data_IF_700661169268
#
_entry.id   IF_700661169268
#
_cell.length_a   1.000
_cell.length_b   1.000
_cell.length_c   1.000
_cell.angle_alpha   90.00
_cell.angle_beta   90.00
_cell.angle_gamma   90.00
#
_symmetry.space_group_name_H-M   'P 1'
#
loop_
_entity.id
_entity.type
_entity.pdbx_description
1 polymer ?
#
# COMPACT_ATOMS: atom_id res chain seq x y z
N UNK A 1 9.90 -45.40 44.16
CA UNK A 1 9.50 -44.73 42.96
C UNK A 1 9.55 -45.27 41.41
N UNK A 2 8.55 -44.90 40.71
CA UNK A 2 7.91 -45.61 39.24
C UNK A 2 7.97 -44.18 38.33
N UNK A 3 8.54 -44.27 37.31
CA UNK A 3 8.26 -43.09 36.34
C UNK A 3 6.51 -43.69 35.37
N UNK A 4 6.54 -42.28 35.17
CA UNK A 4 4.85 -41.91 34.77
C UNK A 4 5.17 -42.61 32.90
N UNK A 5 4.40 -43.40 32.25
CA UNK A 5 4.31 -43.82 31.42
C UNK A 5 4.07 -43.20 30.21
N UNK A 6 3.00 -41.70 30.90
CA UNK A 6 3.12 -40.79 29.77
C UNK A 6 4.05 -39.44 29.40
N UNK A 7 4.71 -39.11 30.29
CA UNK A 7 4.93 -38.13 30.86
C UNK A 7 6.60 -37.99 31.30
N UNK A 8 6.77 -39.46 31.98
CA UNK A 8 8.16 -39.94 32.25
C UNK A 8 8.73 -39.64 33.55
N UNK A 9 7.51 -38.35 34.36
CA UNK A 9 8.34 -38.03 35.87
C UNK A 9 7.79 -39.02 37.15
N UNK A 10 8.91 -38.95 37.75
CA UNK A 10 8.64 -39.72 38.93
C UNK A 10 7.76 -39.52 39.67
N UNK A 11 7.54 -40.79 39.97
CA UNK A 11 5.70 -41.12 40.51
C UNK A 11 6.45 -41.79 42.01
N UNK A 12 5.34 -41.35 43.02
CA UNK A 12 5.65 -42.67 44.36
C UNK A 12 4.87 -43.67 44.21
N UNK A 13 5.29 -44.62 44.73
CA UNK A 13 4.56 -46.33 44.27
C UNK A 13 3.21 -46.06 44.96
N UNK A 14 3.00 -45.67 45.45
CA UNK A 14 1.11 -45.43 46.25
C UNK A 14 0.02 -44.12 45.65
N UNK A 15 1.21 -43.32 44.84
CA UNK A 15 0.37 -42.36 43.82
C UNK A 15 -0.76 -43.11 42.91
N UNK A 16 -1.81 -42.91 42.79
CA UNK A 16 -2.79 -43.15 41.52
C UNK A 16 -2.55 -42.77 40.67
N UNK A 17 -2.38 -41.18 40.86
CA UNK A 17 -2.03 -40.27 39.57
C UNK A 17 -0.80 -39.62 38.98
N UNK A 18 -0.15 -39.50 38.17
CA UNK A 18 0.69 -38.78 38.32
C UNK A 18 0.79 -37.26 38.39
N UNK A 19 0.94 -36.57 39.12
CA UNK A 19 1.23 -34.97 40.02
C UNK A 19 1.63 -34.02 38.64
N UNK A 20 2.34 -34.85 37.39
CA UNK A 20 2.78 -33.21 36.14
C UNK A 20 1.64 -33.37 35.23
N UNK A 21 1.00 -34.77 34.87
CA UNK A 21 0.11 -34.97 33.66
C UNK A 21 -1.00 -35.26 34.50
N UNK A 22 -1.41 -35.40 35.53
CA UNK A 22 -2.50 -36.05 35.66
C UNK A 22 -3.41 -37.71 35.37
N UNK A 23 -2.10 -38.40 34.52
CA UNK A 23 -2.45 -39.75 34.06
C UNK A 23 -2.90 -40.60 35.61
N UNK A 24 -3.18 -41.96 35.44
CA UNK A 24 -4.01 -42.52 36.19
C UNK A 24 -2.82 -44.04 35.81
N UNK A 25 -2.51 -44.25 37.02
CA UNK A 25 -1.34 -45.40 36.83
C UNK A 25 -2.11 -47.09 37.30
N UNK A 26 -2.50 -46.64 37.57
CA UNK A 26 -3.44 -48.56 38.44
C UNK A 26 -3.88 -49.27 37.51
N UNK A 27 -2.98 -49.28 36.51
CA UNK A 27 -2.99 -50.32 35.48
C UNK A 27 -1.86 -50.95 35.30
N UNK A 28 -1.64 -51.99 35.61
CA UNK A 28 -0.27 -52.62 35.42
C UNK A 28 0.36 -52.94 34.04
N UNK A 29 1.96 -52.64 33.65
CA UNK A 29 2.57 -53.49 33.08
C UNK A 29 2.11 -54.25 31.82
N UNK A 30 1.78 -54.35 30.51
CA UNK A 30 2.14 -55.38 29.74
C UNK A 30 2.97 -54.68 28.50
N UNK A 31 3.88 -55.16 28.75
CA UNK A 31 5.35 -55.26 27.30
C UNK A 31 4.89 -54.63 25.79
N UNK A 32 5.06 -53.87 24.90
CA UNK A 32 5.85 -53.94 23.75
C UNK A 32 6.69 -52.24 23.60
N UNK A 33 7.56 -52.65 23.77
CA UNK A 33 9.19 -52.84 22.20
C UNK A 33 9.47 -51.02 22.13
N UNK A 34 10.33 -50.90 22.93
CA UNK A 34 11.73 -50.39 22.29
C UNK A 34 11.25 -49.65 20.78
N UNK A 35 12.07 -48.54 21.22
CA UNK A 35 13.46 -47.63 19.93
C UNK A 35 14.76 -47.08 20.68
N UNK A 36 15.71 -47.28 20.35
CA UNK A 36 16.48 -46.76 21.30
C UNK A 36 17.34 -45.72 20.83
N UNK A 37 16.84 -44.80 21.59
CA UNK A 37 17.90 -43.41 21.27
C UNK A 37 19.83 -43.64 20.58
N UNK A 38 19.76 -42.73 19.66
CA UNK A 38 21.31 -42.79 19.20
C UNK A 38 22.09 -41.90 19.89
N UNK A 39 23.36 -42.17 20.61
CA UNK A 39 23.91 -41.06 21.56
C UNK A 39 24.23 -39.77 20.72
N UNK A 40 24.17 -38.81 21.38
CA UNK A 40 24.70 -37.38 20.95
C UNK A 40 26.31 -37.32 20.60
N UNK A 41 26.51 -37.17 19.26
CA UNK A 41 27.96 -36.41 19.11
C UNK A 41 28.54 -35.33 19.92
N UNK A 42 30.19 -35.28 20.44
CA UNK A 42 30.29 -34.62 21.11
C UNK A 42 30.81 -32.99 20.24
N UNK A 43 30.65 -31.83 20.60
CA UNK A 43 30.25 -30.33 20.25
C UNK A 43 31.92 -30.58 19.60
N UNK A 44 32.44 -30.16 18.45
CA UNK A 44 33.74 -29.91 17.97
C UNK A 44 33.87 -28.35 17.91
N UNK A 45 35.27 -27.70 18.26
CA UNK A 45 35.02 -26.14 18.26
C UNK A 45 34.87 -25.39 16.67
N UNK A 46 33.85 -24.42 17.47
CA UNK A 46 33.75 -23.63 16.04
C UNK A 46 35.21 -23.03 14.92
N UNK A 47 34.68 -23.26 13.73
CA UNK A 47 35.79 -22.93 12.99
C UNK A 47 35.08 -21.49 12.24
N UNK A 48 35.63 -20.50 12.10
CA UNK A 48 34.98 -19.44 11.84
C UNK A 48 34.35 -19.65 10.11
N UNK A 49 33.62 -18.88 9.37
CA UNK A 49 32.93 -19.40 7.83
C UNK A 49 34.44 -18.33 6.99
N UNK A 50 34.90 -19.29 6.27
CA UNK A 50 36.09 -18.89 5.29
C UNK A 50 35.41 -18.49 4.40
N UNK A 51 35.27 -16.38 4.08
CA UNK A 51 34.66 -16.63 2.70
C UNK A 51 35.03 -17.12 1.57
N UNK A 52 34.10 -17.04 0.87
CA UNK A 52 34.25 -18.03 -0.70
C UNK A 52 34.28 -16.44 -1.86
N UNK A 53 35.80 -16.64 -2.33
CA UNK A 53 35.74 -15.07 -3.30
C UNK A 53 34.27 -15.27 -4.55
N UNK A 54 33.73 -13.91 -3.74
CA UNK A 54 32.46 -13.99 -4.97
C UNK A 54 33.79 -13.38 -6.60
N UNK A 55 33.73 -14.20 -7.25
CA UNK A 55 33.58 -13.58 -8.37
C UNK A 55 33.24 -12.74 -9.00
N UNK A 56 34.00 -11.48 -9.65
CA UNK A 56 33.68 -10.67 -10.57
C UNK A 56 33.57 -11.11 -11.81
N UNK A 57 32.39 -10.99 -12.53
CA UNK A 57 32.27 -11.41 -14.24
C UNK A 57 33.12 -10.71 -14.90
N UNK A 58 34.29 -11.32 -15.11
CA UNK A 58 35.01 -11.05 -16.20
C UNK A 58 34.84 -9.83 -17.90
N UNK A 59 34.86 -8.70 -18.04
CA UNK A 59 34.38 -8.12 -18.98
C UNK A 59 35.22 -8.40 -19.84
N UNK A 60 35.25 -8.97 -21.36
CA UNK A 60 36.63 -8.81 -22.33
C UNK A 60 37.20 -7.70 -22.54
N UNK A 61 38.33 -7.21 -22.39
CA UNK A 61 38.82 -6.04 -23.06
C UNK A 61 38.12 -5.00 -24.20
N UNK A 62 37.95 -3.91 -24.88
CA UNK A 62 37.21 -3.81 -25.63
C UNK A 62 38.22 -3.97 -26.84
N UNK A 63 38.39 -3.95 -28.38
CA UNK A 63 39.19 -4.35 -29.31
C UNK A 63 39.75 -2.86 -29.39
N UNK A 64 41.29 -3.47 -29.54
CA UNK A 64 41.98 -1.82 -29.72
C UNK A 64 42.63 -1.00 -30.99
N UNK A 65 41.95 -0.13 -30.74
CA UNK A 65 41.42 1.04 -31.78
C UNK A 65 43.19 0.92 -33.02
N UNK A 66 42.82 0.06 -33.75
CA UNK A 66 44.52 0.06 -34.74
C UNK A 66 44.03 1.83 -35.49
N UNK A 67 45.55 2.43 -34.81
CA UNK A 67 45.80 3.72 -35.61
C UNK A 67 45.92 3.70 -36.89
N UNK A 68 45.02 3.03 -37.87
CA UNK A 68 45.35 3.09 -39.30
C UNK A 68 45.25 4.83 -39.95
N UNK A 69 46.44 5.27 -40.00
CA UNK A 69 46.45 6.75 -40.75
C UNK A 69 45.70 6.52 -42.16
N UNK A 70 44.30 6.58 -42.43
CA UNK A 70 43.25 7.03 -43.41
C UNK A 70 43.90 8.16 -44.48
N UNK A 71 44.32 7.98 -45.90
CA UNK A 71 45.01 8.71 -47.10
C UNK A 71 43.21 9.97 -47.53
N UNK A 72 43.68 10.61 -47.97
CA UNK A 72 42.79 11.80 -47.96
C UNK A 72 42.01 10.99 -49.45
N UNK A 73 40.70 10.82 -49.49
CA UNK A 73 39.55 10.62 -50.61
C UNK A 73 39.88 11.05 -52.12
N UNK A 74 40.35 10.74 -53.06
CA UNK A 74 40.47 10.70 -54.12
C UNK A 74 38.80 11.44 -54.41
N UNK A 75 38.85 12.44 -55.40
CA UNK A 75 37.64 13.43 -55.92
C UNK A 75 36.80 12.58 -56.74
N UNK A 76 35.13 12.19 -56.76
CA UNK A 76 34.74 11.36 -57.35
C UNK A 76 33.71 12.37 -58.45
N UNK A 77 33.81 12.00 -59.78
CA UNK A 77 33.04 12.48 -60.51
C UNK A 77 31.25 12.70 -60.49
N UNK A 78 30.70 14.09 -60.66
CA UNK A 78 29.32 14.81 -60.54
C UNK A 78 28.33 13.96 -61.16
N UNK A 79 27.79 13.37 -60.27
CA UNK A 79 26.21 12.96 -61.07
C UNK A 79 25.19 14.26 -61.09
N UNK A 80 24.66 13.94 -62.42
CA UNK A 80 23.88 14.95 -62.86
C UNK A 80 22.58 15.65 -62.55
N UNK A 81 21.88 16.71 -61.94
CA UNK A 81 21.12 17.28 -61.49
C UNK A 81 19.79 17.17 -62.09
N UNK A 82 18.67 16.42 -60.73
CA UNK A 82 17.49 16.39 -61.62
C UNK A 82 16.32 17.54 -62.28
N UNK A 83 15.77 17.43 -63.46
CA UNK A 83 14.95 18.53 -64.13
C UNK A 83 14.06 19.22 -63.08
N UNK A 84 13.30 20.60 -63.37
CA UNK A 84 12.53 21.34 -62.85
C UNK A 84 11.13 20.78 -62.86
N UNK A 85 10.33 20.79 -62.02
CA UNK A 85 8.94 20.40 -61.73
C UNK A 85 8.20 21.22 -62.96
N UNK A 86 7.41 20.18 -63.96
CA UNK A 86 6.38 20.18 -65.22
C UNK A 86 5.23 20.92 -64.84
N UNK A 87 4.76 22.63 -64.49
CA UNK A 87 3.43 22.67 -64.19
C UNK A 87 2.60 22.14 -65.60
N UNK A 88 1.63 21.07 -64.71
CA UNK A 88 0.57 20.98 -65.95
C UNK A 88 -0.71 20.14 -65.50
N UNK A 89 -1.57 20.38 -65.67
CA UNK A 89 -3.10 20.57 -65.90
C UNK A 89 -3.95 19.50 -64.56
N UNK A 90 -4.95 20.09 -64.25
CA UNK A 90 -5.79 19.39 -63.59
C UNK A 90 -7.04 18.75 -64.23
N UNK A 91 -7.08 17.21 -64.29
CA UNK A 91 -7.84 16.40 -64.61
C UNK A 91 -9.43 17.24 -63.95
N UNK A 92 -10.65 16.85 -64.82
CA UNK A 92 -11.68 17.22 -63.81
C UNK A 92 -12.07 15.69 -63.03
N UNK A 93 -12.94 16.31 -61.83
CA UNK A 93 -13.75 15.32 -61.20
C UNK A 93 -14.53 14.03 -62.16
N UNK A 94 -14.49 12.53 -61.73
CA UNK A 94 -15.58 12.02 -62.89
C UNK A 94 -15.88 11.47 -60.76
N UNK A 95 -17.42 11.63 -61.68
CA UNK A 95 -18.49 11.56 -60.60
C UNK A 95 -18.87 9.83 -60.24
N UNK A 96 -18.08 9.15 -59.53
CA UNK A 96 -18.82 7.81 -59.59
C UNK A 96 -20.13 7.82 -58.81
N UNK A 97 -21.08 7.17 -59.62
CA UNK A 97 -21.85 6.67 -59.02
C UNK A 97 -21.98 5.26 -58.94
N UNK A 98 -22.29 5.19 -57.37
CA UNK A 98 -22.73 3.69 -56.92
C UNK A 98 -24.25 3.41 -57.14
N UNK A 99 -23.76 2.00 -57.79
CA UNK A 99 -25.77 1.58 -58.11
C UNK A 99 -25.81 0.69 -56.73
N UNK A 100 -27.49 1.30 -56.22
CA UNK A 100 -27.96 0.95 -54.65
C UNK A 100 -27.42 -0.60 -54.63
N UNK A 101 -27.52 -1.25 -52.95
CA UNK A 101 -27.44 -2.19 -52.53
C UNK A 101 -28.94 -2.35 -52.06
N UNK A 102 -29.96 -3.03 -52.27
CA UNK A 102 -31.73 -3.06 -51.78
C UNK A 102 -31.35 -3.19 -50.42
N UNK A 103 -32.12 -2.35 -48.82
CA UNK A 103 -32.65 -2.55 -47.80
C UNK A 103 -33.39 -3.97 -47.80
N UNK A 104 -33.15 -4.28 -46.64
CA UNK A 104 -34.01 -4.83 -46.45
C UNK A 104 -35.18 -4.67 -45.24
N UNK A 105 -36.32 -4.50 -45.70
CA UNK A 105 -37.56 -4.01 -44.29
C UNK A 105 -37.61 -4.03 -43.00
N UNK A 106 -37.82 -3.09 -42.68
CA UNK A 106 -38.18 -2.63 -41.34
C UNK A 106 -39.01 -3.30 -40.80
N UNK A 107 -38.57 -4.49 -39.22
CA UNK A 107 -38.96 -4.69 -38.30
C UNK A 107 -39.88 -3.90 -37.25
N UNK A 108 -41.06 -4.38 -36.73
CA UNK A 108 -42.04 -3.08 -35.94
C UNK A 108 -41.02 -2.99 -34.84
N UNK A 109 -41.25 -1.36 -34.18
CA UNK A 109 -40.91 -1.08 -32.47
C UNK A 109 -41.16 -1.73 -31.85
N UNK A 110 -39.42 -2.07 -31.18
CA UNK A 110 -38.94 -2.71 -29.94
C UNK A 110 -39.52 -1.51 -28.57
N UNK A 111 -40.47 -2.23 -27.77
CA UNK A 111 -41.05 -1.29 -26.44
C UNK A 111 -40.22 -1.49 -25.41
N UNK A 112 -40.16 -0.70 -24.67
CA UNK A 112 -38.86 -0.03 -23.63
C UNK A 112 -38.83 -1.35 -22.59
N UNK A 113 -37.56 -1.45 -22.62
CA UNK A 113 -37.05 -2.48 -21.60
C UNK A 113 -37.37 -1.95 -19.97
N UNK A 114 -38.08 -2.49 -19.39
CA UNK A 114 -38.05 -2.06 -18.30
C UNK A 114 -37.34 -3.59 -17.38
N UNK A 115 -36.52 -2.92 -16.11
CA UNK A 115 -35.88 -4.27 -15.49
C UNK A 115 -37.03 -4.37 -14.65
N UNK A 116 -36.86 -5.97 -14.43
CA UNK A 116 -37.65 -7.23 -13.55
C UNK A 116 -37.81 -7.04 -12.18
N UNK A 117 -39.36 -6.55 -11.16
CA UNK A 117 -38.75 -6.49 -9.63
C UNK A 117 -38.47 -7.79 -9.49
N UNK A 118 -37.95 -7.41 -8.36
CA UNK A 118 -37.89 -8.62 -7.39
C UNK A 118 -39.09 -9.24 -6.96
N UNK A 119 -39.27 -10.55 -7.16
CA UNK A 119 -40.35 -11.98 -7.02
C UNK A 119 -40.53 -11.64 -5.52
N UNK A 120 -41.15 -11.49 -4.43
CA UNK A 120 -41.77 -11.80 -3.07
C UNK A 120 -42.04 -13.63 -3.16
N UNK A 121 -41.45 -14.02 -2.27
CA UNK A 121 -42.13 -15.57 -1.46
C UNK A 121 -43.40 -15.46 -1.41
N UNK A 122 -44.70 -15.70 -2.18
CA UNK A 122 -46.57 -16.01 -1.72
C UNK A 122 -45.78 -16.79 -0.49
N UNK A 123 -46.42 -16.86 0.51
CA UNK A 123 -47.00 -17.38 1.89
C UNK A 123 -48.01 -18.65 1.19
N UNK A 124 -48.47 -19.85 1.40
CA UNK A 124 -49.52 -20.85 1.32
C UNK A 124 -50.79 -20.20 2.48
N UNK A 125 -51.50 -19.85 1.87
CA UNK A 125 -52.98 -20.19 2.95
C UNK A 125 -53.76 -21.33 2.41
N UNK A 126 -53.71 -22.21 3.53
CA UNK A 126 -54.72 -23.17 3.54
C UNK A 126 -55.54 -23.54 4.85
N UNK A 127 -56.76 -23.32 4.79
CA UNK A 127 -57.88 -23.34 6.05
C UNK A 127 -58.44 -24.62 6.10
N UNK A 128 -58.31 -24.33 7.71
CA UNK A 128 -59.71 -25.60 8.18
C UNK A 128 -59.07 -27.37 8.00
N UNK A 129 -59.28 -27.71 9.58
CA UNK A 129 -60.81 -27.48 10.05
C UNK A 129 -60.42 -27.43 12.02
N UNK A 130 -61.14 -26.89 12.13
CA UNK A 130 -61.55 -26.02 13.68
C UNK A 130 -61.75 -27.65 14.46
N UNK A 131 -61.00 -27.85 15.98
CA UNK A 131 -60.87 -28.59 17.28
C UNK A 131 -61.10 -28.19 17.96
N UNK A 132 -61.26 -28.53 19.43
CA UNK A 132 -61.82 -27.61 20.61
C UNK A 132 -60.94 -26.42 20.63
N UNK A 133 -61.51 -25.25 21.68
CA UNK A 133 -61.11 -24.48 22.80
C UNK A 133 -60.61 -25.09 23.72
N UNK A 134 -58.95 -24.84 24.38
CA UNK A 134 -58.66 -24.85 25.43
C UNK A 134 -58.61 -23.50 26.07
N UNK A 135 -58.85 -23.76 27.59
CA UNK A 135 -58.32 -22.03 27.97
C UNK A 135 -57.30 -21.57 28.03
N UNK A 136 -56.72 -19.99 28.41
CA UNK A 136 -55.61 -19.84 27.69
C UNK A 136 -54.67 -19.95 29.39
N UNK A 137 -53.48 -20.33 29.07
CA UNK A 137 -52.54 -20.70 29.67
C UNK A 137 -51.94 -19.54 30.43
N UNK A 138 -53.15 -19.01 31.91
CA UNK A 138 -51.65 -18.29 32.77
C UNK A 138 -50.56 -18.82 33.01
N UNK A 139 -49.21 -17.77 32.41
CA UNK A 139 -48.27 -17.78 32.82
C UNK A 139 -47.52 -17.79 34.62
N UNK A 140 -46.97 -19.09 34.71
CA UNK A 140 -46.40 -19.27 36.13
C UNK A 140 -45.29 -17.90 36.13
N UNK A 141 -45.51 -17.27 37.05
CA UNK A 141 -44.21 -16.11 37.17
C UNK A 141 -42.71 -16.55 36.90
N UNK A 142 -41.96 -16.08 37.00
CA UNK A 142 -40.97 -15.91 37.14
C UNK A 142 -40.25 -16.95 38.54
N UNK A 143 -40.02 -18.12 38.80
CA UNK A 143 -39.27 -18.41 39.76
C UNK A 143 -37.70 -18.17 39.52
N UNK A 144 -37.53 -17.35 40.59
CA UNK A 144 -35.79 -17.77 40.60
C UNK A 144 -34.92 -18.87 40.64
N UNK A 145 -34.21 -18.78 39.73
CA UNK A 145 -33.22 -20.03 39.84
C UNK A 145 -32.46 -19.92 40.41
N UNK A 146 -32.59 -20.20 41.71
CA UNK A 146 -31.42 -20.59 43.07
C UNK A 146 -31.08 -22.55 43.07
N UNK A 147 -30.07 -22.44 42.61
CA UNK A 147 -29.65 -24.11 42.71
C UNK A 147 -29.37 -24.09 44.09
N UNK A 148 -31.03 -25.18 44.53
CA UNK A 148 -30.81 -25.53 45.97
C UNK A 148 -29.65 -26.93 45.57
N UNK A 149 -28.82 -26.52 46.69
CA UNK A 149 -27.47 -27.93 47.04
C UNK A 149 -27.91 -29.08 47.50
N UNK A 150 -28.31 -30.05 46.94
CA UNK A 150 -28.54 -31.22 47.71
C UNK A 150 -27.52 -31.52 48.96
N UNK A 151 -27.93 -31.58 49.76
CA UNK A 151 -26.70 -31.43 51.18
C UNK A 151 -26.78 -32.95 51.13
N UNK A 152 -25.62 -33.57 50.66
CA UNK A 152 -25.38 -35.11 50.78
C UNK A 152 -25.11 -35.21 52.51
N UNK A 153 -25.79 -36.08 53.28
CA UNK A 153 -25.45 -35.91 54.94
C UNK A 153 -23.77 -36.73 54.52
N UNK A 154 -23.06 -35.59 55.54
CA UNK A 154 -22.01 -35.68 56.25
C UNK A 154 -21.85 -37.19 56.74
N UNK A 155 -20.75 -38.34 56.30
CA UNK A 155 -20.70 -39.92 56.94
C UNK A 155 -19.56 -39.15 57.80
N UNK A 156 -20.08 -39.14 59.26
CA UNK A 156 -18.44 -38.47 60.22
C UNK A 156 -17.84 -39.62 59.69
N UNK A 157 -16.30 -39.62 59.47
CA UNK A 157 -15.22 -40.01 59.62
C UNK A 157 -14.99 -40.04 60.67
N UNK A 158 -14.41 -41.12 61.69
CA UNK A 158 -13.84 -40.78 62.88
C UNK A 158 -12.52 -40.21 62.93
N UNK A 159 -11.86 -40.14 61.92
CA UNK A 159 -10.64 -39.70 62.04
C UNK A 159 -10.19 -38.08 61.42
N UNK A 160 -11.15 -37.54 61.66
CA UNK A 160 -10.86 -36.25 61.61
C UNK A 160 -9.82 -35.36 63.06
N UNK A 161 -8.91 -35.53 62.38
CA UNK A 161 -7.55 -35.08 62.83
C UNK A 161 -7.78 -33.41 63.21
N UNK A 162 -7.38 -32.91 64.33
CA UNK A 162 -7.55 -31.36 64.21
C UNK A 162 -6.30 -30.96 62.82
N UNK A 163 -7.28 -29.82 62.82
CA UNK A 163 -6.59 -28.38 61.43
C UNK A 163 -5.38 -27.97 61.98
N UNK A 164 -4.53 -29.42 61.68
CA UNK A 164 -2.77 -28.82 61.83
C UNK A 164 -2.67 -28.05 60.29
N UNK A 165 -2.34 -26.86 61.02
CA UNK A 165 -1.69 -25.43 60.01
C UNK A 165 -0.77 -25.95 58.76
N UNK A 166 -1.38 -25.59 57.48
CA UNK A 166 -0.64 -26.54 56.50
C UNK A 166 0.65 -25.62 56.59
N UNK A 167 2.00 -26.34 56.42
CA UNK A 167 3.48 -25.75 56.40
C UNK A 167 3.74 -24.82 54.85
N UNK A 168 4.23 -23.94 55.26
CA UNK A 168 4.67 -22.91 53.75
C UNK A 168 4.91 -23.90 52.53
N UNK A 169 4.35 -23.71 51.51
CA UNK A 169 4.38 -24.68 50.29
C UNK A 169 3.77 -25.70 50.09
N UNK A 170 2.08 -26.02 50.79
CA UNK A 170 1.15 -26.55 51.07
C UNK A 170 -0.21 -26.38 50.81
N UNK A 171 -0.89 -27.07 50.02
CA UNK A 171 -2.46 -26.04 49.29
C UNK A 171 -3.15 -28.09 49.92
N UNK A 172 -4.76 -27.53 51.06
CA UNK A 172 -5.57 -28.69 50.61
C UNK A 172 -6.48 -28.60 50.02
N UNK A 173 -6.89 -29.68 48.93
CA UNK A 173 -7.90 -30.22 48.29
C UNK A 173 -9.31 -29.80 48.92
N UNK A 174 -9.19 -29.03 48.04
CA UNK A 174 -10.75 -28.88 48.53
C UNK A 174 -12.67 -29.94 48.72
N UNK A 175 -12.10 -30.90 47.72
CA UNK A 175 -13.30 -31.82 47.86
C UNK A 175 -13.07 -32.68 48.36
N UNK A 176 -11.73 -33.54 48.44
CA UNK A 176 -11.07 -34.75 49.19
C UNK A 176 -10.37 -34.05 51.13
N UNK A 177 -10.16 -33.12 51.13
CA UNK A 177 -9.26 -32.74 52.23
C UNK A 177 -8.09 -33.20 52.16
N UNK A 178 -7.26 -33.82 51.29
CA UNK A 178 -5.93 -34.13 50.94
C UNK A 178 -4.68 -33.34 51.39
N UNK A 179 -3.87 -32.94 52.06
CA UNK A 179 -2.80 -32.43 51.46
C UNK A 179 -1.44 -32.16 50.57
N UNK A 180 -1.62 -31.46 49.47
CA UNK A 180 -0.39 -31.82 48.60
C UNK A 180 0.56 -30.68 48.41
N UNK A 181 1.51 -30.94 47.90
CA UNK A 181 2.48 -29.17 48.09
C UNK A 181 1.89 -28.49 46.74
N UNK A 182 2.20 -27.17 46.90
CA UNK A 182 1.38 -25.98 46.16
C UNK A 182 2.24 -25.86 44.84
N UNK A 183 3.38 -26.50 44.41
CA UNK A 183 3.51 -26.33 42.95
C UNK A 183 2.93 -27.88 42.55
N UNK A 184 2.00 -28.82 42.84
CA UNK A 184 0.94 -29.35 42.15
C UNK A 184 0.14 -28.94 41.76
N UNK A 185 -0.45 -29.18 40.42
CA UNK A 185 -1.79 -28.67 39.59
C UNK A 185 -3.04 -29.48 39.99
N UNK A 186 -2.81 -30.90 40.48
CA UNK A 186 -3.92 -32.05 40.48
C UNK A 186 -3.53 -32.40 41.98
N UNK A 187 -4.42 -32.83 42.44
CA UNK A 187 -4.64 -33.86 44.04
C UNK A 187 -4.14 -34.88 43.48
N UNK A 188 -2.94 -35.25 44.22
CA UNK A 188 -2.35 -36.79 44.53
C UNK A 188 -3.36 -37.86 45.10
N UNK A 189 -4.85 -37.47 45.84
CA UNK A 189 -5.58 -38.48 46.11
C UNK A 189 -7.10 -38.44 45.27
N UNK A 190 -7.46 -37.42 44.79
CA UNK A 190 -8.78 -37.37 43.82
C UNK A 190 -8.47 -36.82 42.39
N UNK A 191 -7.29 -36.36 42.32
CA UNK A 191 -7.10 -36.03 40.42
C UNK A 191 -8.14 -34.16 40.84
N UNK A 192 -8.53 -33.62 41.57
CA UNK A 192 -9.41 -32.40 41.61
C UNK A 192 -8.08 -31.57 41.23
N UNK A 193 -8.21 -30.66 40.24
CA UNK A 193 -7.19 -29.30 39.85
C UNK A 193 -7.03 -28.33 41.32
N UNK A 194 -5.79 -28.52 41.60
CA UNK A 194 -5.99 -27.66 43.03
C UNK A 194 -5.14 -25.84 42.19
N UNK A 195 -5.91 -24.72 42.32
CA UNK A 195 -5.53 -23.36 42.37
C UNK A 195 -4.44 -23.42 42.86
N UNK A 196 -3.54 -22.79 41.90
CA UNK A 196 -2.44 -22.38 42.52
C UNK A 196 -2.36 -21.19 42.52
N UNK A 197 -1.34 -20.11 43.58
CA UNK A 197 -1.59 -18.74 43.77
C UNK A 197 -0.18 -18.47 42.54
N UNK A 198 -0.62 -17.79 41.40
CA UNK A 198 -0.03 -17.24 40.52
C UNK A 198 0.41 -15.91 41.04
N UNK A 199 1.91 -16.36 41.76
CA UNK A 199 2.52 -15.34 42.18
C UNK A 199 3.00 -14.57 40.93
N UNK A 200 1.68 -13.53 40.71
CA UNK A 200 2.16 -12.23 39.60
C UNK A 200 3.06 -11.58 40.02
N UNK A 201 4.58 -11.56 39.37
CA UNK A 201 5.25 -10.76 38.68
C UNK A 201 5.03 -9.77 38.65
N UNK A 202 4.80 -9.02 38.83
CA UNK A 202 4.52 -7.30 38.96
C UNK A 202 5.12 -6.76 38.19
N UNK A 203 4.76 -6.85 36.42
CA UNK A 203 5.54 -6.49 35.21
C UNK A 203 5.54 -4.70 34.96
N UNK A 204 6.78 -3.74 35.97
CA UNK A 204 6.14 -2.71 35.64
C UNK A 204 6.06 -2.44 33.83
N UNK A 205 4.67 -2.00 33.63
CA UNK A 205 4.23 -1.17 32.78
C UNK A 205 5.63 -0.54 32.52
N UNK A 206 5.75 -0.04 30.86
CA UNK A 206 6.50 1.16 30.34
C UNK A 206 6.06 2.41 30.86
N UNK A 207 6.75 3.22 30.85
CA UNK A 207 5.66 4.80 30.80
C UNK A 207 4.83 5.05 29.99
N UNK A 208 5.42 4.84 28.53
CA UNK A 208 4.39 5.07 27.24
C UNK A 208 3.19 4.45 27.67
N UNK A 209 3.12 2.94 28.03
CA UNK A 209 1.82 2.21 28.28
C UNK A 209 0.92 2.62 28.95
N UNK A 210 1.89 3.51 30.16
CA UNK A 210 1.04 3.95 31.31
C UNK A 210 -0.01 5.25 30.82
N UNK A 211 0.48 6.14 29.74
CA UNK A 211 -0.35 7.18 29.27
C UNK A 211 -0.97 7.00 28.53
N UNK A 212 -1.12 6.07 27.48
CA UNK A 212 -2.55 5.33 27.28
C UNK A 212 -3.41 4.41 27.52
N UNK A 213 -2.99 3.82 28.66
CA UNK A 213 -4.04 3.32 29.42
C UNK A 213 -5.06 4.04 30.51
N UNK A 214 -4.69 5.16 30.77
CA UNK A 214 -5.70 6.33 31.10
C UNK A 214 -7.23 6.68 31.05
N UNK A 215 -7.44 6.02 29.94
CA UNK A 215 -8.80 5.60 29.24
C UNK A 215 -9.17 4.53 28.91
N UNK A 216 -9.38 3.61 29.78
CA UNK A 216 -10.23 2.68 29.61
C UNK A 216 -10.13 1.55 31.43
N UNK A 217 -11.04 1.82 32.43
CA UNK A 217 -11.60 0.98 33.17
C UNK A 217 -12.64 1.23 33.58
N UNK A 218 -13.49 1.24 33.32
CA UNK A 218 -14.70 1.48 33.81
C UNK A 218 -15.23 1.07 35.21
N UNK A 219 -14.77 -0.02 35.93
CA UNK A 219 -14.57 -1.17 36.91
C UNK A 219 -13.22 -0.74 38.02
N UNK A 220 -12.51 0.08 37.88
CA UNK A 220 -11.25 0.55 38.81
C UNK A 220 -11.80 1.10 39.60
N UNK A 221 -12.23 0.20 41.05
CA UNK A 221 -12.60 0.95 42.43
C UNK A 221 -12.35 2.15 43.05
N UNK A 222 -11.09 2.23 42.62
CA UNK A 222 -10.04 3.29 43.61
C UNK A 222 -10.18 4.38 43.03
N UNK A 223 -11.22 5.27 42.46
CA UNK A 223 -11.43 6.43 41.76
C UNK A 223 -12.79 6.74 42.84
N UNK A 224 -12.83 6.35 44.08
CA UNK A 224 -13.63 7.29 44.68
C UNK A 224 -13.06 8.95 45.11
N UNK A 225 -12.79 9.77 44.60
CA UNK A 225 -12.36 10.86 45.65
C UNK A 225 -13.10 11.50 46.87
N UNK A 226 -12.48 11.10 48.15
CA UNK A 226 -13.34 11.76 49.27
C UNK A 226 -13.88 12.85 48.76
N UNK A 227 -14.82 12.96 49.37
CA UNK A 227 -15.92 14.03 49.05
C UNK A 227 -15.06 15.42 50.34
N UNK A 228 -14.82 16.43 49.30
CA UNK A 228 -13.56 17.31 49.83
C UNK A 228 -12.51 17.89 49.44
N UNK A 229 -12.32 17.20 48.51
CA UNK A 229 -10.79 17.49 47.94
C UNK A 229 -10.99 18.64 46.81
N UNK A 230 -11.40 19.97 47.37
CA UNK A 230 -11.22 20.96 46.32
C UNK A 230 -9.99 21.02 45.12
N UNK A 231 -9.84 20.80 43.79
CA UNK A 231 -8.36 20.87 43.46
C UNK A 231 -7.88 22.10 43.60
N UNK A 232 -6.72 22.06 44.15
CA UNK A 232 -6.20 23.56 44.22
C UNK A 232 -6.19 24.24 42.84
N UNK A 233 -7.09 25.65 42.91
CA UNK A 233 -6.54 26.73 41.58
C UNK A 233 -5.24 26.73 41.19
N UNK A 234 -4.40 27.14 42.14
CA UNK A 234 -3.19 26.99 41.40
C UNK A 234 -2.62 25.71 40.27
N UNK A 235 -2.85 24.42 40.91
CA UNK A 235 -2.30 23.24 39.93
C UNK A 235 -3.53 23.61 38.40
N UNK A 236 -4.69 24.01 38.84
CA UNK A 236 -5.40 24.50 37.68
C UNK A 236 -5.06 25.60 36.38
N UNK A 237 -4.37 26.18 37.20
CA UNK A 237 -3.40 27.31 36.56
C UNK A 237 -2.36 27.25 36.04
N UNK A 238 -1.47 26.35 36.84
CA UNK A 238 -0.07 26.03 36.26
C UNK A 238 -0.53 25.01 34.65
N UNK A 239 -1.25 23.88 35.18
CA UNK A 239 -1.67 23.43 33.85
C UNK A 239 -2.21 24.03 32.56
N UNK A 240 -2.91 25.08 32.56
CA UNK A 240 -3.51 26.01 31.43
C UNK A 240 -2.55 26.48 31.27
N UNK A 241 -1.05 26.79 32.15
CA UNK A 241 -0.01 27.77 31.24
C UNK A 241 0.71 26.87 30.97
N UNK A 242 0.90 25.71 31.14
CA UNK A 242 1.64 24.12 30.31
C UNK A 242 0.68 24.37 29.22
N UNK A 243 -0.49 23.86 29.28
CA UNK A 243 -1.01 23.90 27.95
C UNK A 243 -1.26 24.63 26.97
N UNK A 244 -0.92 26.27 27.66
CA UNK A 244 -0.76 27.57 26.66
C UNK A 244 0.73 27.69 25.59
N UNK A 245 1.67 27.30 26.67
CA UNK A 245 3.03 27.09 26.06
C UNK A 245 3.23 25.73 25.28
N UNK A 246 2.26 24.37 25.34
CA UNK A 246 2.58 23.74 24.49
C UNK A 246 1.72 23.89 23.37
N UNK A 247 0.62 24.66 23.02
CA UNK A 247 -0.17 25.28 22.38
C UNK A 247 1.09 26.59 21.16
N UNK A 248 1.59 27.02 21.83
CA UNK A 248 2.09 28.33 21.36
C UNK A 248 3.51 27.36 20.83
N UNK A 249 4.50 26.54 21.48
CA UNK A 249 5.12 26.08 20.88
C UNK A 249 4.95 25.25 19.43
N UNK A 250 3.45 24.51 19.18
CA UNK A 250 2.75 23.54 18.56
C UNK A 250 2.95 25.00 17.07
N UNK A 251 2.00 26.05 17.59
CA UNK A 251 1.94 26.85 16.30
C UNK A 251 3.63 27.31 15.78
N UNK A 252 4.40 27.50 16.62
CA UNK A 252 5.64 28.19 16.38
C UNK A 252 6.31 26.99 15.89
N UNK A 253 6.40 25.80 16.10
CA UNK A 253 6.73 24.54 14.85
C UNK A 253 6.00 24.55 13.75
N UNK A 254 4.90 24.67 13.86
CA UNK A 254 3.95 25.02 12.55
C UNK A 254 4.32 26.41 11.62
N UNK A 255 4.71 26.91 12.06
CA UNK A 255 5.38 28.18 11.57
C UNK A 255 6.70 28.07 10.98
N UNK A 256 7.48 27.25 11.94
CA UNK A 256 9.04 27.38 11.64
C UNK A 256 8.81 26.60 10.19
N UNK A 257 8.24 24.76 10.43
CA UNK A 257 7.74 23.95 9.37
C UNK A 257 7.02 24.25 7.74
N UNK A 258 6.48 25.83 8.36
CA UNK A 258 5.97 26.40 7.09
C UNK A 258 6.78 26.35 5.62
N UNK A 259 7.70 26.95 6.05
CA UNK A 259 8.74 26.70 4.64
C UNK A 259 8.91 25.25 3.78
N UNK A 260 9.10 24.06 4.70
CA UNK A 260 9.07 23.13 4.43
C UNK A 260 8.01 22.23 3.87
N UNK A 261 6.64 23.14 3.68
CA UNK A 261 5.74 22.13 3.30
C UNK A 261 5.41 22.16 1.81
N UNK A 262 6.45 23.18 1.61
CA UNK A 262 6.60 22.81 -0.49
C UNK A 262 7.26 22.02 -0.71
N UNK A 263 7.95 21.73 -0.39
CA UNK A 263 9.08 19.94 -0.50
C UNK A 263 7.87 18.84 -0.31
N UNK A 264 7.35 18.80 0.79
CA UNK A 264 6.02 17.48 0.87
C UNK A 264 5.24 17.77 0.39
N UNK A 265 4.44 18.95 -0.33
CA UNK A 265 3.23 18.88 -1.16
C UNK A 265 3.76 19.16 -2.97
N UNK A 266 5.32 19.00 -3.12
CA UNK A 266 5.72 18.64 -4.25
C UNK A 266 5.50 17.30 -4.78
N UNK A 267 6.26 16.68 -3.27
CA UNK A 267 6.65 14.97 -3.46
C UNK A 267 5.15 14.16 -3.35
N UNK A 268 3.84 14.64 -2.27
CA UNK A 268 2.42 14.26 -2.43
C UNK A 268 2.19 14.26 -3.57
N UNK A 269 2.12 15.77 -4.35
CA UNK A 269 1.15 16.21 -5.53
C UNK A 269 1.68 15.15 -6.38
N UNK A 270 3.38 15.15 -6.95
CA UNK A 270 3.75 14.30 -7.68
C UNK A 270 2.96 13.16 -7.68
N UNK A 271 2.67 12.62 -6.78
CA UNK A 271 1.73 10.98 -6.80
C UNK A 271 0.49 11.16 -6.84
N UNK A 272 0.02 12.05 -6.13
CA UNK A 272 -1.48 12.73 -6.59
C UNK A 272 -2.35 12.98 -7.49
N UNK A 273 -1.64 14.09 -8.55
CA UNK A 273 -1.87 14.50 -9.83
C UNK A 273 -1.49 13.03 -10.70
N UNK A 274 -1.05 12.23 -10.57
CA UNK A 274 -1.14 10.69 -11.48
C UNK A 274 -1.82 10.07 -11.69
N UNK A 275 -2.94 10.20 -11.03
CA UNK A 275 -4.39 9.54 -10.80
C UNK A 275 -5.48 10.54 -11.04
N UNK A 276 -5.35 11.87 -11.31
CA UNK A 276 -7.05 12.49 -11.52
C UNK A 276 -7.12 12.53 -13.21
N UNK A 277 -8.20 11.23 -12.93
CA UNK A 277 -8.68 10.67 -14.04
C UNK A 277 -8.54 11.44 -15.64
N UNK A 278 -7.52 11.55 -15.95
CA UNK A 278 -6.70 11.94 -17.53
C UNK A 278 -6.17 10.43 -17.95
N UNK A 279 -6.91 10.43 -19.41
CA UNK A 279 -6.34 8.85 -19.98
C UNK A 279 -4.79 9.64 -20.78
N UNK A 280 -4.03 9.24 -21.22
CA UNK A 280 -2.93 9.86 -21.33
C UNK A 280 -3.17 9.30 -23.22
N UNK A 281 -2.91 10.12 -24.16
CA UNK A 281 -3.16 10.36 -25.62
C UNK A 281 -1.29 10.44 -26.37
N UNK A 282 -1.10 9.39 -27.29
CA UNK A 282 -0.22 9.60 -28.05
C UNK A 282 -0.46 10.47 -29.20
N UNK A 283 0.08 10.95 -29.91
CA UNK A 283 -0.06 11.64 -31.42
C UNK A 283 0.72 10.68 -32.54
N UNK A 284 0.16 10.36 -33.59
CA UNK A 284 0.57 10.33 -34.75
C UNK A 284 1.82 10.71 -35.63
N UNK A 285 1.98 11.92 -35.45
CA UNK A 285 2.91 12.46 -36.46
C UNK A 285 3.52 13.29 -35.56
N UNK A 286 5.01 13.84 -35.74
CA UNK A 286 6.12 14.46 -35.22
C UNK A 286 6.64 15.34 -36.42
N UNK A 287 6.84 16.65 -36.27
CA UNK A 287 7.35 17.72 -36.87
C UNK A 287 8.21 18.48 -36.23
N UNK A 288 9.31 19.42 -36.90
CA UNK A 288 10.34 20.33 -35.70
C UNK A 288 10.36 21.31 -37.28
N UNK A 289 10.56 22.49 -36.92
CA UNK A 289 11.30 23.22 -37.69
C UNK A 289 12.99 22.71 -37.79
N UNK A 290 13.38 22.71 -37.39
CA UNK A 290 14.63 21.48 -37.41
C UNK A 290 15.27 20.36 -36.28
N UNK A 291 16.16 19.65 -36.36
CA UNK A 291 16.37 18.58 -35.51
C UNK A 291 18.23 18.65 -35.65
N UNK A 292 18.60 18.35 -34.26
CA UNK A 292 20.07 17.73 -34.15
C UNK A 292 20.27 16.30 -34.72
N UNK A 293 21.56 16.25 -35.34
CA UNK A 293 21.75 14.92 -35.97
C UNK A 293 21.20 13.34 -34.98
N UNK A 294 21.31 13.67 -34.12
CA UNK A 294 21.00 12.54 -32.61
C UNK A 294 19.66 13.31 -32.04
N UNK A 295 18.94 14.41 -32.00
CA UNK A 295 17.83 14.79 -31.26
C UNK A 295 16.31 15.02 -32.15
N UNK A 296 16.00 14.07 -32.57
CA UNK A 296 15.05 13.95 -33.52
C UNK A 296 13.83 13.96 -32.70
N UNK A 297 12.83 14.98 -33.63
CA UNK A 297 11.45 15.08 -33.13
C UNK A 297 10.82 14.28 -32.58
N UNK A 298 10.74 13.14 -33.03
CA UNK A 298 10.27 11.82 -32.81
C UNK A 298 10.28 11.72 -31.23
N UNK A 299 11.75 11.98 -30.65
CA UNK A 299 11.89 11.60 -29.56
C UNK A 299 11.18 12.23 -28.01
N UNK A 300 10.08 13.59 -28.73
CA UNK A 300 9.27 14.70 -27.59
C UNK A 300 7.80 13.36 -27.23
N UNK A 301 7.78 12.16 -27.94
CA UNK A 301 6.52 11.43 -27.67
C UNK A 301 6.52 9.92 -27.54
N UNK A 302 8.26 9.49 -27.29
CA UNK A 302 8.59 8.33 -27.17
C UNK A 302 8.11 7.58 -25.95
N UNK A 303 8.54 8.33 -24.77
CA UNK A 303 7.80 7.58 -23.58
C UNK A 303 9.31 7.28 -22.41
N UNK A 304 10.52 8.24 -23.02
CA UNK A 304 11.47 7.79 -22.42
C UNK A 304 11.98 9.13 -22.18
N UNK A 305 12.19 9.59 -20.95
CA UNK A 305 13.01 10.91 -21.06
C UNK A 305 14.62 10.97 -20.58
N UNK A 306 15.48 10.00 -21.16
CA UNK A 306 17.24 9.92 -21.19
C UNK A 306 17.44 10.30 -22.90
N UNK A 307 16.32 10.38 -23.62
CA UNK A 307 15.98 11.00 -24.97
C UNK A 307 15.91 12.24 -25.57
N UNK A 308 16.11 13.03 -26.37
CA UNK A 308 15.56 14.14 -26.41
C UNK A 308 15.39 15.18 -27.87
N UNK A 309 14.63 15.66 -27.94
CA UNK A 309 14.25 16.79 -29.42
C UNK A 309 15.29 18.02 -29.26
N UNK A 310 15.99 18.49 -29.69
CA UNK A 310 16.69 19.61 -29.88
C UNK A 310 16.36 20.11 -31.39
N UNK A 311 16.27 21.86 -31.51
CA UNK A 311 16.66 22.44 -32.84
C UNK A 311 18.03 22.65 -33.21
N UNK A 312 18.51 21.98 -34.35
CA UNK A 312 19.73 22.89 -34.76
C UNK A 312 20.12 24.40 -34.67
N UNK A 313 20.80 24.63 -33.48
CA UNK A 313 20.56 25.87 -33.17
C UNK A 313 20.42 26.49 -31.69
N UNK A 314 20.14 27.26 -32.33
CA UNK A 314 19.96 27.79 -30.02
C UNK A 314 18.41 27.74 -29.80
N UNK A 315 17.70 26.92 -30.29
CA UNK A 315 16.39 26.80 -30.21
C UNK A 315 15.91 27.55 -29.92
N UNK A 316 15.98 29.69 -29.77
CA UNK A 316 14.88 30.15 -29.80
C UNK A 316 14.28 30.41 -31.37
N UNK A 317 12.52 30.56 -31.08
CA UNK A 317 12.09 30.73 -31.92
C UNK A 317 11.87 29.13 -32.92
N UNK A 318 12.94 27.83 -32.46
CA UNK A 318 12.57 26.86 -32.94
C UNK A 318 11.10 26.42 -32.55
N UNK A 319 10.64 25.40 -33.07
CA UNK A 319 9.20 24.49 -33.11
C UNK A 319 9.57 23.01 -33.27
N UNK A 320 8.31 22.63 -32.27
CA UNK A 320 7.88 21.12 -32.41
C UNK A 320 6.64 20.74 -32.60
N UNK A 321 6.07 20.15 -33.47
CA UNK A 321 4.38 20.53 -33.82
C UNK A 321 4.42 18.45 -33.47
N UNK A 322 3.27 18.35 -33.05
CA UNK A 322 2.34 17.08 -32.66
C UNK A 322 1.10 17.01 -33.77
N UNK A 323 0.71 15.90 -33.96
CA UNK A 323 -0.50 15.66 -34.43
C UNK A 323 -1.20 14.63 -34.15
N UNK A 324 -2.65 14.60 -33.87
CA UNK A 324 -3.56 13.63 -33.22
C UNK A 324 -4.33 13.10 -34.30
N UNK A 325 -4.23 11.45 -34.81
CA UNK A 325 -5.12 10.87 -35.58
C UNK A 325 -6.75 11.09 -35.53
N UNK A 326 -6.99 11.57 -34.19
CA UNK A 326 -8.49 11.84 -34.31
C UNK A 326 -8.76 13.32 -33.31
N UNK A 327 -9.48 14.04 -32.93
CA UNK A 327 -9.96 14.91 -32.57
C UNK A 327 -9.58 14.41 -31.27
N UNK A 328 -9.11 15.24 -30.13
CA UNK A 328 -8.79 15.33 -28.53
C UNK A 328 -9.32 15.79 -28.02
N UNK A 329 -10.07 15.82 -26.50
CA UNK A 329 -10.21 17.03 -25.83
C UNK A 329 -9.30 16.92 -24.69
N UNK A 330 -8.53 17.67 -25.27
CA UNK A 330 -7.15 17.99 -24.43
C UNK A 330 -7.26 18.82 -23.06
N UNK A 331 -6.73 17.86 -21.82
CA UNK A 331 -6.73 18.25 -20.49
C UNK A 331 -5.69 19.40 -20.14
N UNK A 332 -4.37 18.31 -20.24
CA UNK A 332 -3.09 18.50 -19.66
C UNK A 332 -1.70 18.05 -20.59
N UNK A 333 -0.82 18.77 -20.61
CA UNK A 333 0.81 18.69 -21.20
C UNK A 333 1.60 18.74 -20.01
N UNK A 334 2.29 17.42 -20.25
CA UNK A 334 3.56 17.21 -19.24
C UNK A 334 4.60 17.65 -20.06
N UNK A 335 5.67 18.41 -19.56
CA UNK A 335 6.43 18.83 -20.09
C UNK A 335 8.01 18.20 -19.24
N UNK A 336 8.44 17.23 -20.02
CA UNK A 336 9.87 17.05 -19.53
C UNK A 336 10.91 17.89 -20.29
N UNK A 337 11.40 18.64 -19.72
CA UNK A 337 12.59 19.83 -19.94
C UNK A 337 14.28 19.62 -20.22
N UNK A 338 14.76 19.35 -21.02
CA UNK A 338 16.19 19.24 -20.75
C UNK A 338 16.39 17.68 -21.30
N UNK A 339 17.79 16.91 -21.07
CA UNK A 339 18.36 15.75 -21.92
C UNK A 339 18.13 14.79 -20.70
N UNK A 340 17.66 15.14 -20.23
CA UNK A 340 17.57 13.67 -18.62
C UNK A 340 16.46 14.05 -17.35
N UNK A 341 15.89 13.20 -16.60
CA UNK A 341 16.11 13.84 -14.91
C UNK A 341 17.29 13.75 -14.44
N UNK A 342 18.15 13.32 -14.75
CA UNK A 342 19.41 13.13 -13.51
C UNK A 342 20.08 14.62 -13.80
N UNK A 343 20.10 14.87 -12.74
CA UNK A 343 20.54 16.63 -12.82
C UNK A 343 21.92 16.61 -13.14
N UNK A 344 22.86 15.96 -13.31
CA UNK A 344 24.09 16.46 -14.24
C UNK A 344 23.80 16.43 -15.72
N UNK A 345 23.26 15.27 -16.31
CA UNK A 345 22.87 15.48 -17.82
C UNK A 345 21.94 16.40 -18.09
N UNK A 346 21.05 16.64 -17.07
CA UNK A 346 20.29 17.79 -17.34
C UNK A 346 20.56 18.93 -17.41
N UNK A 347 21.53 19.58 -16.87
CA UNK A 347 22.60 20.83 -16.71
C UNK A 347 23.50 20.86 -18.13
N UNK A 348 23.41 19.70 -18.34
CA UNK A 348 24.66 19.30 -19.73
C UNK A 348 24.16 20.07 -21.08
N UNK A 349 23.02 20.10 -21.38
CA UNK A 349 22.34 20.64 -22.43
C UNK A 349 21.64 22.04 -22.05
N UNK A 350 21.21 22.97 -22.61
CA UNK A 350 20.22 23.90 -22.59
C UNK A 350 18.88 23.09 -22.59
N UNK A 351 18.25 24.23 -22.18
CA UNK A 351 16.71 23.85 -21.57
C UNK A 351 15.56 25.15 -21.98
N UNK A 352 14.68 25.09 -22.53
CA UNK A 352 13.57 25.84 -22.19
C UNK A 352 13.24 26.63 -21.46
N UNK A 353 13.10 28.20 -20.95
CA UNK A 353 12.68 28.61 -20.04
C UNK A 353 11.13 28.87 -20.53
N UNK A 354 10.46 29.80 -21.38
CA UNK A 354 9.33 29.95 -21.86
C UNK A 354 9.04 29.87 -23.05
N UNK A 355 7.82 29.18 -23.14
CA UNK A 355 7.20 28.19 -24.45
C UNK A 355 6.07 28.83 -24.90
N UNK A 356 5.36 28.60 -26.23
CA UNK A 356 3.70 29.12 -26.73
C UNK A 356 3.96 27.94 -26.88
N UNK A 357 2.39 27.72 -26.73
CA UNK A 357 1.38 26.40 -27.36
C UNK A 357 0.42 26.90 -27.98
N UNK A 358 0.64 26.49 -29.36
CA UNK A 358 -0.19 27.64 -30.58
C UNK A 358 -1.24 25.45 -30.91
N UNK A 359 -2.63 25.53 -30.48
CA UNK A 359 -3.27 24.45 -30.46
C UNK A 359 -4.44 24.77 -31.33
N UNK A 360 -4.38 24.03 -32.31
CA UNK A 360 -5.15 23.96 -33.06
C UNK A 360 -6.48 23.09 -33.35
N UNK A 361 -8.03 23.17 -32.94
CA UNK A 361 -8.76 22.62 -33.20
C UNK A 361 -9.40 22.07 -34.80
N UNK A 362 -10.10 21.27 -34.69
CA UNK A 362 -10.52 20.44 -36.19
C UNK A 362 -10.95 21.93 -36.82
N UNK A 363 -11.92 22.90 -35.91
CA UNK A 363 -12.93 23.72 -36.72
C UNK A 363 -11.50 24.74 -37.41
N UNK A 364 -10.31 24.73 -36.92
CA UNK A 364 -9.83 25.93 -37.70
C UNK A 364 -9.27 26.58 -36.50
N UNK A 365 -9.95 27.16 -35.42
CA UNK A 365 -9.57 27.81 -34.75
C UNK A 365 -8.17 27.54 -33.95
N UNK A 366 -7.37 28.53 -33.63
CA UNK A 366 -6.43 28.87 -33.17
C UNK A 366 -6.27 29.27 -31.51
N UNK A 367 -5.96 28.36 -30.59
CA UNK A 367 -5.73 28.97 -29.43
C UNK A 367 -3.94 28.87 -29.07
N UNK A 368 -3.65 30.33 -28.27
CA UNK A 368 -2.32 30.53 -28.02
C UNK A 368 -2.09 30.56 -26.42
N UNK A 369 -1.20 29.75 -26.30
CA UNK A 369 -0.79 29.82 -24.67
C UNK A 369 0.63 29.93 -24.34
N UNK A 370 1.01 30.85 -23.62
CA UNK A 370 2.59 31.40 -23.28
C UNK A 370 2.71 30.52 -22.12
N UNK A 371 3.60 29.09 -21.45
CA UNK A 371 3.96 28.93 -20.15
C UNK A 371 5.29 28.96 -19.77
N UNK A 372 5.79 29.15 -18.75
CA UNK A 372 7.25 29.22 -18.15
C UNK A 372 7.21 28.02 -17.48
N UNK A 373 8.32 27.42 -17.99
CA UNK A 373 9.11 25.86 -17.44
C UNK A 373 9.95 26.48 -16.29
N UNK A 374 9.97 25.64 -14.92
CA UNK A 374 10.95 26.09 -14.17
C UNK A 374 12.34 25.35 -14.82
N UNK A 375 13.11 25.47 -14.31
CA UNK A 375 14.47 24.97 -14.54
C UNK A 375 15.04 24.16 -13.48
N UNK A 376 14.29 22.96 -13.37
CA UNK A 376 14.03 21.78 -12.84
C UNK A 376 14.30 20.54 -13.55
N UNK A 377 14.92 19.32 -13.26
CA UNK A 377 14.87 18.19 -13.57
C UNK A 377 13.28 17.66 -14.06
N UNK A 378 12.42 17.41 -13.14
CA UNK A 378 11.03 16.92 -12.90
C UNK A 378 9.90 17.64 -14.12
N UNK A 379 9.46 16.74 -14.21
CA UNK A 379 8.22 16.73 -15.75
C UNK A 379 7.26 18.00 -14.83
N UNK A 380 6.63 18.71 -15.75
CA UNK A 380 6.19 20.06 -15.46
C UNK A 380 4.46 19.92 -16.08
N UNK A 381 3.50 20.10 -15.53
CA UNK A 381 1.93 19.95 -15.69
C UNK A 381 1.39 21.11 -15.96
N UNK A 382 1.28 21.46 -17.36
CA UNK A 382 0.58 22.51 -17.56
C UNK A 382 -1.17 22.23 -18.13
N UNK A 383 -2.03 23.24 -17.60
CA UNK A 383 -3.47 22.67 -18.34
C UNK A 383 -4.02 23.74 -19.37
N UNK A 384 -5.07 23.48 -19.88
CA UNK A 384 -4.98 23.99 -21.17
C UNK A 384 -6.90 23.48 -21.57
N UNK A 385 -7.83 22.38 -20.88
CA UNK A 385 -9.02 22.35 -21.60
C UNK A 385 -9.53 22.86 -22.46
N UNK A 386 -8.94 21.95 -23.44
CA UNK A 386 -9.45 22.53 -25.05
C UNK A 386 -10.31 21.32 -25.68
N UNK A 387 -11.12 21.59 -26.63
CA UNK A 387 -12.41 20.45 -26.76
C UNK A 387 -11.40 20.86 -28.74
N UNK A 388 -11.31 19.11 -29.21
CA UNK A 388 -11.60 18.83 -30.87
C UNK A 388 -10.27 19.43 -31.40
N UNK A 389 -8.99 19.15 -30.12
CA UNK A 389 -7.71 19.61 -30.68
C UNK A 389 -7.09 18.31 -31.74
N UNK A 390 -6.20 18.80 -32.93
CA UNK A 390 -5.92 18.15 -34.30
C UNK A 390 -4.51 18.25 -34.12
N UNK A 391 -3.59 19.33 -33.85
CA UNK A 391 -2.76 19.85 -33.74
C UNK A 391 -1.90 20.73 -32.54
N UNK A 392 -1.04 20.06 -32.15
CA UNK A 392 -0.05 21.23 -30.80
C UNK A 392 1.09 21.50 -31.18
N UNK A 393 1.01 22.66 -31.55
CA UNK A 393 2.72 23.32 -31.47
C UNK A 393 3.54 24.06 -30.13
N UNK A 394 4.60 23.21 -30.01
CA UNK A 394 5.29 24.00 -28.51
C UNK A 394 6.44 25.13 -29.65
N UNK A 395 6.54 25.98 -29.39
CA UNK A 395 7.50 27.22 -30.07
C UNK A 395 8.41 27.52 -28.31
N UNK A 396 10.00 27.25 -28.59
CA UNK A 396 10.38 27.64 -27.71
C UNK A 396 10.97 29.77 -28.03
N UNK A 397 10.19 30.11 -26.33
CA UNK A 397 10.80 31.72 -26.51
C UNK A 397 12.36 32.29 -25.92
N UNK A 398 11.97 31.58 -25.01
CA UNK A 398 13.60 32.03 -24.39
C UNK A 398 13.85 30.24 -23.64
N UNK A 399 15.25 30.33 -23.31
CA UNK A 399 16.55 29.27 -22.81
C UNK A 399 16.91 29.44 -21.26
N UNK A 400 17.42 27.93 -20.84
CA UNK A 400 17.94 28.70 -19.77
C UNK A 400 19.55 27.52 -20.30
N UNK A 401 20.40 28.51 -19.79
CA UNK A 401 22.31 26.97 -19.83
C UNK A 401 22.36 27.16 -21.52
N UNK A 402 21.94 27.68 -22.66
CA UNK A 402 22.02 27.69 -23.68
C UNK A 402 23.63 28.43 -24.17
N UNK A 403 24.54 27.78 -24.53
CA UNK A 403 25.87 27.82 -24.89
C UNK A 403 26.04 27.74 -26.29
N UNK A 404 27.52 27.81 -26.80
CA UNK A 404 27.68 27.60 -28.04
C UNK A 404 28.17 25.69 -27.60
N UNK A 405 27.72 24.75 -29.03
CA UNK A 405 28.12 23.42 -28.62
C UNK A 405 27.00 22.51 -27.73
N UNK A 406 25.97 23.36 -27.11
CA UNK A 406 24.81 22.70 -26.09
C UNK A 406 23.61 23.08 -27.21
N UNK A 407 22.80 22.04 -26.90
CA UNK A 407 21.51 21.61 -27.59
C UNK A 407 20.59 22.00 -26.80
N UNK A 408 19.56 22.57 -27.10
CA UNK A 408 18.02 23.31 -26.10
C UNK A 408 17.20 21.66 -26.32
N UNK A 409 17.52 21.05 -24.75
CA UNK A 409 16.77 19.84 -25.20
C UNK A 409 15.02 20.00 -24.80
N UNK A 410 14.35 19.10 -24.87
CA UNK A 410 13.28 18.60 -24.84
C UNK A 410 12.85 17.05 -24.95
N UNK A 411 13.20 16.54 -23.61
CA UNK A 411 13.20 15.18 -23.49
C UNK A 411 11.49 14.58 -23.87
N UNK A 412 10.81 15.06 -23.15
CA UNK A 412 8.84 14.14 -23.60
C UNK A 412 8.29 15.28 -23.25
N UNK A 413 7.17 14.94 -24.27
CA UNK A 413 5.72 15.80 -23.97
C UNK A 413 4.66 14.92 -24.23
N UNK A 414 3.82 14.60 -23.34
CA UNK A 414 2.65 13.56 -22.27
C UNK A 414 1.52 14.73 -23.13
N UNK A 415 0.36 13.93 -23.18
CA UNK A 415 -0.61 14.46 -23.39
C UNK A 415 -2.04 13.66 -22.84
N UNK A 416 -2.70 14.45 -22.68
CA UNK A 416 -3.61 14.26 -21.51
C UNK A 416 -4.77 14.23 -22.25
N UNK A 417 -5.99 13.36 -21.94
CA UNK A 417 -7.63 13.94 -22.49
C UNK A 417 -8.49 13.62 -21.40
N UNK A 418 -9.62 13.96 -21.42
CA UNK A 418 -10.79 13.47 -20.48
C UNK A 418 -11.34 12.62 -21.01
N UNK A 419 -11.89 11.50 -20.21
CA UNK A 419 -12.32 9.99 -20.44
C UNK A 419 -13.69 10.28 -21.43
#
# INVERSE_FOLDING_TARGET
>A
MTACPTCGAAVAQDDQFCGNCGEYLDWGSSASQQQPAAPTPAQAPYQAPTQAPVQQPVYPPPPAQQTGYAQPPAPQPGYPTPPPPVQGLIPPAVASRVPGVPQPPYGPPQAPYQPPQPVQPTQPVQGGPQAPVEPPPVQPGKVPDTPVRRIMPERRSPDAQPFELLSEGEVRCGPCGAVNPDTRKFCKRCGAELKTVDTVVEEKLSWWRRLFRRKRDPEDPRKWHAAGTRRSPRRIRIMRIIGIILVLGLILTAVALWPARSVVDSVINTVKDRFTSHVPVVPTEVRASSSGTNAKPEYVIDGVADRFWAPSGAGVDEWVEVQFKEPVRLTNIVVSSGSSKTPEDFRAQGRPNKVTFTITSKDGKVTTEEKEIQDQPDAQDFEFGISDVVTIRMTINSTFGYEAGKQVAVAELEFFKRK
#
